data_IF_986265968494
#
_entry.id   IF_986265968494
#
_cell.length_a   1.000
_cell.length_b   1.000
_cell.length_c   1.000
_cell.angle_alpha   90.00
_cell.angle_beta   90.00
_cell.angle_gamma   90.00
#
_symmetry.space_group_name_H-M   'P 1'
#
loop_
_entity.id
_entity.type
_entity.pdbx_description
1 polymer ?
#
# COMPACT_ATOMS: atom_id res chain seq x y z
N UNK A 1 -27.07 9.58 12.99
CA UNK A 1 -25.17 8.95 12.43
C UNK A 1 -24.42 9.52 11.47
N UNK A 2 -23.82 10.18 11.68
CA UNK A 2 -23.01 11.07 10.69
C UNK A 2 -22.08 9.75 9.44
N UNK A 3 -22.42 10.19 8.22
CA UNK A 3 -21.60 9.28 7.67
C UNK A 3 -20.34 9.45 7.86
N UNK A 4 -19.60 7.61 7.78
CA UNK A 4 -18.39 7.80 8.16
C UNK A 4 -17.75 8.76 6.87
N UNK A 5 -16.73 9.20 7.73
CA UNK A 5 -15.60 9.83 6.54
C UNK A 5 -15.22 9.56 4.98
N UNK A 6 -15.09 9.97 3.98
CA UNK A 6 -14.49 9.25 2.63
C UNK A 6 -13.24 8.95 3.25
N UNK A 7 -12.32 8.07 2.08
CA UNK A 7 -10.84 7.73 2.35
C UNK A 7 -10.06 9.04 2.17
N UNK A 8 -10.66 9.94 1.07
CA UNK A 8 -9.88 10.73 0.80
C UNK A 8 -9.84 11.87 1.91
N UNK A 9 -11.20 12.13 2.66
CA UNK A 9 -11.32 13.34 4.29
C UNK A 9 -10.42 12.43 5.21
N UNK A 10 -10.07 11.27 5.56
CA UNK A 10 -9.31 10.68 6.40
C UNK A 10 -7.92 11.40 5.99
N UNK A 11 -7.24 10.72 4.91
CA UNK A 11 -6.30 11.25 4.70
C UNK A 11 -5.81 12.95 4.63
N UNK A 12 -6.48 13.43 3.82
CA UNK A 12 -6.21 15.02 4.01
C UNK A 12 -6.55 15.66 5.25
N UNK A 13 -6.93 15.02 6.36
CA UNK A 13 -7.28 15.46 7.44
C UNK A 13 -5.89 14.94 8.35
N UNK A 14 -5.53 14.20 8.11
CA UNK A 14 -3.66 13.65 8.73
C UNK A 14 -2.59 13.32 8.15
N UNK A 15 -2.78 14.09 6.73
CA UNK A 15 -1.62 14.60 5.91
C UNK A 15 -0.66 14.73 6.58
N UNK A 16 -0.11 15.84 7.27
CA UNK A 16 0.67 16.36 8.31
C UNK A 16 1.30 15.26 8.91
N UNK A 17 0.47 14.25 9.47
CA UNK A 17 0.61 13.07 10.14
C UNK A 17 1.09 11.97 9.47
N UNK A 18 1.06 11.79 7.91
CA UNK A 18 1.37 10.90 7.17
C UNK A 18 2.75 11.29 6.16
N UNK A 19 3.29 12.45 6.21
CA UNK A 19 4.73 13.43 5.92
C UNK A 19 5.83 12.78 6.80
N UNK A 20 6.64 12.34 6.29
CA UNK A 20 7.92 11.76 6.78
C UNK A 20 9.03 11.89 6.34
N UNK A 21 10.21 12.21 6.36
CA UNK A 21 11.72 11.83 5.77
C UNK A 21 12.14 10.91 6.58
N UNK A 22 12.39 10.35 7.95
CA UNK A 22 12.51 8.73 8.03
C UNK A 22 11.29 7.98 8.57
N UNK A 23 11.84 6.69 8.22
CA UNK A 23 11.01 5.76 9.03
C UNK A 23 10.26 5.71 10.70
N UNK A 24 9.16 5.68 10.40
CA UNK A 24 8.47 5.76 11.49
C UNK A 24 7.15 5.22 11.91
N UNK A 25 6.88 4.89 10.85
CA UNK A 25 5.26 3.83 10.32
C UNK A 25 5.94 2.60 10.67
N UNK A 26 4.99 1.47 11.71
CA UNK A 26 5.39 0.13 11.37
C UNK A 26 5.67 -0.42 10.02
N UNK A 27 4.43 -0.02 9.10
CA UNK A 27 5.21 -0.44 7.36
C UNK A 27 6.49 0.06 7.10
N UNK A 28 7.10 1.07 7.55
CA UNK A 28 8.17 1.46 7.35
C UNK A 28 9.19 0.41 7.12
N UNK A 29 9.06 -0.71 8.49
CA UNK A 29 10.06 -1.40 9.05
C UNK A 29 9.60 -2.82 8.61
N UNK A 30 8.47 -3.07 8.86
CA UNK A 30 7.95 -4.49 8.01
C UNK A 30 7.43 -4.84 7.04
N UNK A 31 7.42 -3.56 6.09
CA UNK A 31 6.71 -4.15 4.42
C UNK A 31 7.48 -3.14 3.97
N UNK A 32 7.51 -1.79 3.36
CA UNK A 32 7.92 -1.13 2.68
C UNK A 32 9.75 -1.42 2.07
N UNK A 33 10.59 -2.22 3.46
CA UNK A 33 11.94 -2.78 3.06
C UNK A 33 11.97 -3.48 1.94
N UNK A 34 11.08 -4.51 2.24
CA UNK A 34 10.73 -5.92 1.34
C UNK A 34 10.43 -5.52 0.21
N UNK A 35 9.22 -4.72 -0.09
CA UNK A 35 9.25 -4.82 -1.32
C UNK A 35 10.02 -3.78 -1.84
N UNK A 36 11.13 -3.09 -1.67
CA UNK A 36 12.17 -2.58 -2.22
C UNK A 36 13.21 -3.62 -2.41
N UNK A 37 13.27 -4.70 -1.78
CA UNK A 37 14.21 -5.57 -1.68
C UNK A 37 13.69 -6.65 -3.22
N UNK A 38 12.54 -6.67 -3.12
CA UNK A 38 11.53 -7.95 -3.63
C UNK A 38 11.55 -7.03 -5.40
N UNK A 39 11.51 -5.64 -5.29
CA UNK A 39 11.51 -5.16 -6.38
C UNK A 39 12.97 -4.99 -7.38
N UNK A 40 13.99 -5.76 -6.56
CA UNK A 40 15.22 -5.47 -7.62
C UNK A 40 15.42 -4.15 -8.38
N UNK A 41 16.18 -4.29 -9.46
CA UNK A 41 16.58 -3.26 -10.03
C UNK A 41 15.33 -2.59 -10.68
N UNK A 42 14.94 -1.26 -10.96
CA UNK A 42 14.28 -0.53 -11.73
C UNK A 42 14.30 0.19 -13.06
N UNK A 43 16.17 0.00 -13.00
CA UNK A 43 16.51 1.11 -13.90
C UNK A 43 16.00 0.91 -15.01
N UNK A 44 15.59 2.09 -15.44
CA UNK A 44 15.14 2.88 -16.92
C UNK A 44 13.77 1.95 -16.81
N UNK A 45 12.75 1.56 -16.29
CA UNK A 45 11.29 0.70 -16.26
C UNK A 45 10.74 2.00 -16.32
N UNK A 46 9.21 1.91 -16.89
CA UNK A 46 8.38 2.77 -16.86
C UNK A 46 7.38 2.43 -15.71
N UNK A 47 7.50 2.91 -13.95
CA UNK A 47 6.57 2.02 -13.00
C UNK A 47 5.39 2.92 -12.83
N UNK A 48 4.06 2.30 -12.39
CA UNK A 48 3.24 2.83 -11.56
C UNK A 48 3.18 2.37 -10.35
N UNK A 49 2.71 3.96 -9.61
CA UNK A 49 2.46 4.16 -7.97
C UNK A 49 1.34 4.00 -7.26
N UNK A 50 0.63 3.13 -7.42
CA UNK A 50 -0.90 3.30 -7.19
C UNK A 50 -1.21 3.43 -5.72
N UNK A 51 -1.92 4.23 -5.16
CA UNK A 51 -1.99 4.94 -4.02
C UNK A 51 -0.23 5.09 -3.50
N UNK A 52 -0.02 6.47 -4.12
CA UNK A 52 1.35 6.85 -3.81
C UNK A 52 1.42 7.12 -2.64
N UNK A 53 0.43 7.77 -1.84
CA UNK A 53 0.83 8.75 -0.85
C UNK A 53 1.36 10.22 -1.34
N UNK A 54 2.44 10.49 0.08
CA UNK A 54 3.17 11.63 0.04
C UNK A 54 4.48 11.27 -1.40
N UNK A 55 4.65 10.12 -2.13
CA UNK A 55 5.70 9.99 -2.20
C UNK A 55 6.76 9.00 -2.19
N UNK A 56 6.67 8.44 -1.22
CA UNK A 56 7.88 7.87 -0.51
C UNK A 56 8.58 6.73 -1.49
N UNK A 57 7.51 5.95 -1.80
CA UNK A 57 8.32 5.04 -3.06
C UNK A 57 8.84 5.17 -3.86
N UNK A 58 7.95 6.39 -4.62
CA UNK A 58 8.67 6.81 -5.83
C UNK A 58 10.36 7.31 -5.44
N UNK A 59 10.24 8.60 -4.50
CA UNK A 59 11.70 8.51 -3.84
C UNK A 59 12.73 7.54 -3.62
N UNK A 60 12.39 6.69 -2.89
CA UNK A 60 13.05 5.42 -2.94
C UNK A 60 14.30 4.89 -4.59
N UNK A 61 13.06 4.96 -5.36
CA UNK A 61 13.38 4.03 -6.56
C UNK A 61 14.44 5.47 -7.61
N UNK A 62 14.73 6.14 -7.01
CA UNK A 62 15.36 7.43 -7.88
C UNK A 62 16.52 7.34 -8.06
N UNK A 63 17.39 6.82 -6.83
CA UNK A 63 19.08 5.90 -7.34
C UNK A 63 18.97 5.22 -7.97
N UNK A 64 18.35 4.09 -8.80
CA UNK A 64 18.13 3.30 -9.31
C UNK A 64 17.75 4.10 -10.60
N UNK A 65 17.42 5.26 -11.17
CA UNK A 65 17.29 5.87 -12.53
C UNK A 65 15.88 5.07 -13.15
N UNK A 66 14.63 4.91 -12.53
CA UNK A 66 13.70 4.65 -13.07
C UNK A 66 13.67 5.31 -14.66
N UNK A 67 12.75 5.31 -15.57
CA UNK A 67 12.42 6.05 -16.78
C UNK A 67 11.74 6.97 -16.48
N UNK A 68 10.53 6.79 -15.64
CA UNK A 68 9.61 7.08 -15.31
C UNK A 68 8.43 6.43 -14.05
N UNK A 69 8.30 7.39 -13.05
CA UNK A 69 7.37 6.96 -11.95
C UNK A 69 5.95 7.77 -12.14
N UNK A 70 4.86 7.08 -12.19
CA UNK A 70 3.76 7.73 -12.25
C UNK A 70 2.92 7.30 -11.21
N UNK A 71 2.79 8.24 -10.04
CA UNK A 71 2.24 8.20 -8.52
C UNK A 71 0.98 8.41 -9.06
N UNK A 72 -0.02 7.79 -8.17
CA UNK A 72 -1.74 8.45 -7.92
C UNK A 72 -2.46 8.26 -6.79
N UNK A 73 -3.03 9.00 -6.05
CA UNK A 73 -3.36 8.83 -5.39
C UNK A 73 -4.60 9.90 -5.09
N UNK A 74 -5.70 9.73 -3.91
CA UNK A 74 -7.34 10.18 -4.15
C UNK A 74 -6.92 11.52 -3.08
N UNK A 75 -5.91 11.10 -2.41
CA UNK A 75 -5.75 12.81 -1.94
C UNK A 75 -4.77 14.01 -2.28
N UNK A 76 -6.12 14.98 -2.73
CA UNK A 76 -4.72 16.09 -2.53
C UNK A 76 -3.17 16.55 -1.83
N UNK A 77 -4.03 16.76 -0.74
CA UNK A 77 -2.75 16.99 0.14
C UNK A 77 -1.60 16.12 0.36
N UNK A 78 -1.97 14.58 0.15
CA UNK A 78 -1.05 13.80 -0.35
C UNK A 78 -0.19 14.05 -1.72
N UNK A 79 -0.52 14.31 -2.85
CA UNK A 79 -0.37 14.15 -4.12
C UNK A 79 0.60 15.63 -4.05
N UNK A 80 0.10 16.78 -3.04
CA UNK A 80 0.58 18.34 -3.41
C UNK A 80 2.37 18.11 -2.19
N UNK A 81 2.08 17.26 -1.28
CA UNK A 81 3.05 16.74 -0.26
C UNK A 81 4.23 16.24 -1.39
N UNK A 82 3.66 14.68 -1.83
CA UNK A 82 4.86 13.88 -3.16
C UNK A 82 4.92 14.99 -3.96
N UNK A 83 4.91 15.97 -4.74
CA UNK A 83 5.49 17.04 -5.64
C UNK A 83 6.22 17.74 -4.90
N UNK A 84 6.23 18.72 -3.62
CA UNK A 84 7.21 19.14 -2.76
C UNK A 84 8.13 18.69 -2.40
N UNK A 85 8.03 17.15 -1.82
CA UNK A 85 9.49 16.33 -1.85
C UNK A 85 9.95 15.58 -3.15
N UNK A 86 9.05 15.89 -4.22
CA UNK A 86 10.13 15.15 -4.96
C UNK A 86 11.36 15.73 -5.58
N UNK A 87 11.42 16.99 -5.11
CA UNK A 87 12.44 17.78 -5.28
C UNK A 87 13.28 17.75 -6.31
N UNK A 88 14.76 17.36 -7.18
CA UNK A 88 15.43 17.53 -8.38
C UNK A 88 14.77 16.15 -8.99
N UNK A 89 13.74 15.49 -8.62
CA UNK A 89 13.48 13.84 -9.20
C UNK A 89 11.62 14.52 -10.05
N UNK A 90 11.74 15.40 -9.32
CA UNK A 90 9.70 16.00 -9.99
C UNK A 90 9.68 16.62 -11.24
N UNK A 91 9.12 16.42 -11.99
CA UNK A 91 8.78 16.34 -13.12
C UNK A 91 8.46 17.74 -13.61
N UNK A 92 8.51 19.17 -12.70
CA UNK A 92 8.61 20.35 -13.16
C UNK A 92 10.03 20.79 -13.42
N UNK A 93 10.91 19.76 -12.92
CA UNK A 93 12.76 19.96 -12.83
C UNK A 93 13.15 18.94 -13.77
N UNK A 94 12.35 18.45 -14.79
CA UNK A 94 12.54 17.41 -15.59
C UNK A 94 12.98 15.94 -15.28
N UNK A 95 12.33 16.04 -14.21
CA UNK A 95 13.11 14.31 -13.58
C UNK A 95 12.08 13.54 -13.17
N UNK A 96 12.12 12.05 -13.51
CA UNK A 96 10.76 11.29 -13.60
C UNK A 96 10.06 11.37 -12.82
N UNK A 97 9.76 11.70 -11.67
CA UNK A 97 8.66 11.28 -10.48
C UNK A 97 7.10 12.63 -11.53
N UNK A 98 6.34 11.86 -11.37
CA UNK A 98 5.06 12.69 -12.05
C UNK A 98 4.32 11.93 -10.74
N UNK A 99 3.09 13.34 -9.95
CA UNK A 99 2.75 13.12 -9.19
C UNK A 99 0.87 13.68 -9.33
N UNK A 100 -0.08 12.65 -9.47
CA UNK A 100 -1.57 13.18 -9.67
C UNK A 100 -2.73 12.29 -8.73
N UNK A 101 -3.69 13.77 -8.75
CA UNK A 101 -4.97 12.88 -8.12
C UNK A 101 -5.92 12.33 -8.99
N UNK A 102 -5.98 11.12 -8.33
CA UNK A 102 -7.33 10.52 -9.03
C UNK A 102 -7.98 9.39 -8.16
N UNK A 103 -8.99 9.05 -8.24
CA UNK A 103 -10.05 8.29 -7.33
C UNK A 103 -9.64 6.38 -8.12
N UNK A 104 -8.71 5.11 -7.33
CA UNK A 104 -8.01 4.42 -7.78
C UNK A 104 -9.29 3.45 -7.81
N UNK A 105 -10.45 3.86 -7.37
CA UNK A 105 -11.89 2.63 -7.28
C UNK A 105 -13.09 3.02 -9.07
N UNK A 106 -12.29 4.43 -9.50
CA UNK A 106 -12.99 4.16 -10.48
C UNK A 106 -11.39 4.36 -11.68
N UNK A 107 -11.95 3.58 -12.54
CA UNK A 107 -11.07 3.10 -13.92
C UNK A 107 -10.40 4.02 -14.82
N UNK A 108 -11.51 4.89 -15.28
CA UNK A 108 -11.03 6.01 -16.21
C UNK A 108 -9.95 6.77 -15.16
N UNK A 109 -10.21 6.81 -14.07
CA UNK A 109 -8.28 7.25 -13.13
C UNK A 109 -7.45 6.73 -13.36
N UNK A 110 -7.30 5.50 -13.15
CA UNK A 110 -6.42 4.46 -13.37
C UNK A 110 -5.12 5.32 -14.41
N UNK A 111 -3.72 4.83 -14.05
CA UNK A 111 -2.67 5.34 -15.55
C UNK A 111 -3.19 4.65 -16.54
N UNK A 112 -2.84 5.30 -17.82
CA UNK A 112 -3.09 4.79 -18.92
C UNK A 112 -1.64 4.48 -20.03
N UNK A 113 -1.62 3.41 -20.84
CA UNK A 113 -0.63 3.14 -21.32
C UNK A 113 0.19 2.02 -20.97
N UNK A 114 1.35 1.51 -21.70
CA UNK A 114 2.25 0.34 -20.82
C UNK A 114 3.27 0.64 -19.63
N UNK A 115 2.93 -0.12 -18.72
CA UNK A 115 4.34 0.33 -17.75
C UNK A 115 4.80 -1.30 -17.78
N UNK A 116 5.86 -1.57 -17.35
CA UNK A 116 7.27 -2.66 -16.77
C UNK A 116 7.01 -2.99 -15.78
N UNK A 117 6.31 -2.20 -14.47
CA UNK A 117 6.25 -2.49 -13.59
C UNK A 117 4.88 -1.67 -12.60
N UNK A 118 4.52 -2.11 -11.80
CA UNK A 118 2.92 -1.60 -11.19
C UNK A 118 3.68 -1.95 -9.95
N UNK A 119 3.72 -0.91 -8.69
CA UNK A 119 3.27 -0.77 -6.99
C UNK A 119 2.24 -0.53 -6.42
N UNK A 120 1.60 -0.90 -5.38
CA UNK A 120 0.74 -0.40 -4.54
C UNK A 120 0.96 -1.27 -3.30
N UNK A 121 0.90 0.07 -2.36
CA UNK A 121 1.83 -0.35 -1.09
C UNK A 121 0.23 -0.08 0.03
N UNK A 122 -0.21 -0.60 0.76
CA UNK A 122 -1.51 -0.06 1.18
C UNK A 122 -2.46 0.44 0.28
N UNK A 123 -2.63 -0.25 -0.76
CA UNK A 123 -3.92 0.33 -1.74
C UNK A 123 -5.29 -0.23 -1.00
N UNK A 124 -4.85 -1.69 -1.67
CA UNK A 124 -6.13 -2.45 -1.51
C UNK A 124 -6.85 -2.86 -0.36
N UNK A 125 -6.77 -2.22 0.56
CA UNK A 125 -7.00 -2.49 1.73
C UNK A 125 -7.88 -1.31 1.83
N UNK A 126 -8.09 -0.08 1.27
CA UNK A 126 -9.70 0.80 1.42
C UNK A 126 -10.07 0.94 -0.03
N UNK A 127 -10.12 -0.36 -0.99
CA UNK A 127 -11.15 -0.35 -1.88
C UNK A 127 -11.98 -1.51 -1.14
N UNK A 128 -13.18 -1.61 -2.38
CA UNK A 128 -14.26 -2.34 -2.22
C UNK A 128 -13.11 -3.98 -2.97
N UNK A 129 -14.30 -4.84 -3.00
CA UNK A 129 -13.46 -6.35 -3.36
C UNK A 129 -13.55 -6.20 -5.23
N UNK A 130 -14.71 -5.25 -5.21
CA UNK A 130 -15.02 -5.07 -6.86
C UNK A 130 -14.00 -4.14 -7.60
N UNK A 131 -13.92 -3.04 -6.45
CA UNK A 131 -12.70 -2.06 -7.49
C UNK A 131 -11.40 -2.92 -7.23
N UNK A 132 -11.23 -3.28 -6.52
CA UNK A 132 -9.67 -4.28 -6.14
C UNK A 132 -9.43 -5.24 -7.08
N UNK A 133 -10.52 -5.78 -7.68
CA UNK A 133 -10.63 -6.55 -9.04
C UNK A 133 -10.41 -5.98 -10.55
N UNK A 134 -11.23 -4.12 -10.02
CA UNK A 134 -11.18 -3.83 -11.39
C UNK A 134 -9.60 -3.19 -11.68
N UNK A 135 -9.01 -2.93 -10.48
CA UNK A 135 -7.47 -2.45 -10.77
C UNK A 135 -6.61 -3.65 -10.83
N UNK A 136 -6.81 -4.85 -10.32
CA UNK A 136 -5.80 -5.79 -10.69
C UNK A 136 -5.57 -6.25 -12.20
N UNK A 137 -7.06 -5.66 -12.94
CA UNK A 137 -7.41 -6.68 -14.30
C UNK A 137 -6.77 -5.00 -15.02
N UNK A 138 -6.98 -4.16 -14.70
CA UNK A 138 -6.62 -2.89 -15.33
C UNK A 138 -4.93 -3.05 -15.47
N UNK A 139 -4.02 -3.53 -14.77
CA UNK A 139 -2.86 -3.50 -14.64
C UNK A 139 -2.55 -4.87 -15.13
N UNK A 140 -3.09 -5.60 -15.38
CA UNK A 140 -2.90 -7.02 -15.65
C UNK A 140 -2.57 -6.81 -17.46
N UNK A 141 -3.76 -5.49 -17.75
CA UNK A 141 -3.83 -5.33 -19.33
C UNK A 141 -2.95 -4.40 -19.89
N UNK A 142 -2.32 -3.68 -18.75
CA UNK A 142 -1.26 -2.49 -19.20
C UNK A 142 0.29 -2.88 -19.00
N UNK A 143 0.14 -3.90 -18.42
CA UNK A 143 1.37 -4.44 -18.10
C UNK A 143 2.36 -5.04 -19.70
N UNK A 144 3.22 -4.58 -19.80
CA UNK A 144 4.26 -5.22 -20.73
C UNK A 144 4.73 -6.72 -20.55
N UNK A 145 4.56 -7.55 -21.65
CA UNK A 145 5.05 -8.89 -21.90
C UNK A 145 6.25 -9.11 -20.33
N UNK A 146 5.99 -9.74 -19.49
CA UNK A 146 7.38 -10.18 -18.61
C UNK A 146 7.49 -8.91 -17.16
N UNK A 147 5.98 -8.09 -17.57
CA UNK A 147 6.27 -7.10 -16.62
C UNK A 147 5.59 -7.83 -15.04
N UNK A 148 5.84 -7.04 -13.95
CA UNK A 148 5.30 -7.38 -13.00
C UNK A 148 4.41 -6.32 -12.05
N UNK A 149 3.50 -6.86 -11.17
CA UNK A 149 3.17 -6.15 -10.31
C UNK A 149 2.93 -6.37 -8.77
N UNK A 150 3.54 -5.82 -8.00
CA UNK A 150 3.68 -6.00 -6.29
C UNK A 150 2.86 -5.12 -5.76
N UNK A 151 1.99 -6.26 -4.63
CA UNK A 151 1.37 -4.59 -4.17
C UNK A 151 1.46 -5.37 -2.64
N UNK A 152 1.15 -4.65 -1.55
CA UNK A 152 1.12 -5.33 -0.05
C UNK A 152 -0.17 -4.60 0.39
N UNK A 153 -0.87 -5.73 1.64
CA UNK A 153 -2.07 -5.75 2.46
C UNK A 153 -1.55 -5.83 3.47
N UNK A 154 -2.72 -4.91 4.81
CA UNK A 154 -2.46 -5.51 6.09
C UNK A 154 -3.07 -7.35 5.68
N UNK A 155 -2.39 -7.98 6.76
CA UNK A 155 -2.55 -9.37 6.50
C UNK A 155 -4.31 -9.86 6.94
N UNK A 156 -5.06 -10.88 6.45
CA UNK A 156 -6.48 -10.98 6.73
C UNK A 156 -6.94 -11.19 8.03
N UNK A 157 -5.89 -12.15 8.65
CA UNK A 157 -5.97 -12.66 10.00
C UNK A 157 -5.78 -12.05 10.90
N UNK A 158 -5.08 -10.48 11.35
CA UNK A 158 -4.56 -9.94 11.50
C UNK A 158 -5.40 -9.54 13.16
N UNK A 159 -6.51 -8.96 12.38
CA UNK A 159 -7.54 -8.58 13.20
C UNK A 159 -8.34 -9.36 14.30
N UNK A 160 -8.40 -10.67 13.78
CA UNK A 160 -8.59 -12.07 14.59
C UNK A 160 -7.26 -12.93 15.45
N UNK A 161 -6.38 -12.21 15.50
CA UNK A 161 -5.25 -12.76 16.14
C UNK A 161 -4.65 -12.09 17.67
N UNK A 162 -4.86 -11.02 17.57
CA UNK A 162 -4.59 -9.75 18.47
C UNK A 162 -6.33 -8.86 19.26
N UNK A 163 -5.81 -8.58 20.32
CA UNK A 163 -6.79 -7.50 20.74
C UNK A 163 -6.52 -6.01 20.72
N UNK A 164 -7.90 -5.19 20.56
CA UNK A 164 -7.26 -3.61 20.02
C UNK A 164 -6.13 -3.24 21.05
N UNK A 165 -4.80 -3.53 20.91
CA UNK A 165 -3.90 -2.37 21.51
C UNK A 165 -3.01 -1.99 20.63
N UNK A 166 -2.09 -1.10 20.79
CA UNK A 166 -0.87 -0.60 20.21
C UNK A 166 0.27 -1.96 19.97
N UNK A 167 1.42 -1.64 18.74
CA UNK A 167 0.98 -0.11 17.89
C UNK A 167 0.28 -0.38 17.00
N UNK A 168 -0.31 -1.40 16.84
CA UNK A 168 -1.48 -2.02 15.19
C UNK A 168 -2.50 -2.89 15.45
N UNK A 169 -3.45 -2.50 15.48
CA UNK A 169 -4.40 -3.04 14.90
C UNK A 169 -5.51 -3.10 14.32
N UNK A 170 -6.72 -3.88 13.58
CA UNK A 170 -8.10 -3.55 13.18
C UNK A 170 -8.81 -4.39 14.19
N UNK A 171 -9.88 -3.56 14.10
CA UNK A 171 -11.36 -4.22 14.94
C UNK A 171 -12.53 -4.96 14.30
N UNK A 172 -12.53 -6.25 14.37
CA UNK A 172 -13.36 -6.80 13.57
C UNK A 172 -14.99 -6.43 13.94
N UNK A 173 -14.83 -5.70 15.26
CA UNK A 173 -16.36 -5.19 15.77
C UNK A 173 -16.95 -6.68 16.23
N UNK A 174 -18.55 -7.23 15.46
CA UNK A 174 -19.28 -8.50 15.52
C UNK A 174 -19.18 -9.26 14.49
N UNK A 175 -18.05 -9.06 13.47
CA UNK A 175 -17.94 -9.57 12.05
C UNK A 175 -16.76 -11.03 12.61
N UNK A 176 -17.30 -12.38 12.13
CA UNK A 176 -16.53 -13.18 12.12
C UNK A 176 -15.38 -13.27 10.84
N UNK A 177 -14.48 -13.66 10.80
CA UNK A 177 -13.18 -13.78 9.62
C UNK A 177 -14.08 -13.69 8.17
N UNK A 178 -14.97 -14.87 7.93
CA UNK A 178 -15.51 -14.97 6.40
C UNK A 178 -16.98 -13.32 6.31
N UNK A 179 -17.70 -13.14 7.49
CA UNK A 179 -18.40 -12.22 7.46
C UNK A 179 -18.01 -10.57 7.44
N UNK A 180 -16.84 -10.82 7.78
CA UNK A 180 -16.16 -9.19 7.98
C UNK A 180 -15.91 -8.93 5.96
N UNK A 181 -15.89 -9.55 5.17
CA UNK A 181 -15.16 -9.98 3.96
C UNK A 181 -16.34 -8.83 2.82
N UNK A 182 -15.26 -7.81 2.25
CA UNK A 182 -16.17 -6.59 1.58
C UNK A 182 -16.16 -5.42 2.89
N UNK A 183 -16.49 -5.89 4.18
CA UNK A 183 -17.07 -4.87 5.21
C UNK A 183 -15.59 -3.79 6.07
N UNK A 184 -16.18 -2.62 6.18
CA UNK A 184 -14.96 -2.11 6.76
C UNK A 184 -14.47 -1.79 8.22
N UNK A 185 -13.44 -1.90 8.32
CA UNK A 185 -12.91 -2.46 9.74
C UNK A 185 -12.80 -1.07 10.31
N UNK A 186 -12.69 -1.00 11.86
CA UNK A 186 -11.77 0.66 12.12
C UNK A 186 -10.71 -0.45 12.71
N UNK A 187 -9.56 0.70 12.83
CA UNK A 187 -8.62 0.30 13.62
C UNK A 187 -7.27 1.48 13.99
N UNK A 188 -6.44 1.48 14.62
CA UNK A 188 -5.38 2.03 14.90
C UNK A 188 -3.87 1.91 14.59
N UNK A 189 -3.31 2.83 14.25
CA UNK A 189 -1.71 2.54 14.22
C UNK A 189 -1.12 3.59 15.02
N UNK A 190 0.43 3.02 15.48
CA UNK A 190 0.87 4.04 16.69
C UNK A 190 2.51 4.87 15.49
N UNK A 191 2.74 5.63 15.23
CA UNK A 191 4.49 6.00 15.23
C UNK A 191 5.18 5.58 16.14
N UNK A 192 6.23 5.52 15.99
CA UNK A 192 7.85 4.61 16.88
C UNK A 192 8.01 6.22 17.33
N UNK A 193 7.38 7.24 16.80
CA UNK A 193 8.46 8.67 17.24
C UNK A 193 7.18 9.29 18.22
N UNK A 194 5.85 8.36 18.63
CA UNK A 194 4.68 8.91 19.46
C UNK A 194 3.69 9.42 18.49
N UNK A 195 2.64 9.41 19.04
CA UNK A 195 1.21 9.65 18.14
C UNK A 195 0.67 7.84 17.78
N UNK A 196 -0.42 8.39 17.61
CA UNK A 196 -1.89 7.58 17.42
C UNK A 196 -2.39 7.57 15.96
N UNK A 197 -2.47 7.10 14.84
CA UNK A 197 -3.38 7.55 13.91
C UNK A 197 -4.52 6.44 13.71
N UNK A 198 -6.10 6.93 13.71
CA UNK A 198 -6.82 6.25 13.07
C UNK A 198 -6.66 5.65 11.70
N UNK A 199 -7.02 4.61 11.07
CA UNK A 199 -7.16 3.30 10.01
C UNK A 199 -8.23 2.62 9.77
N UNK A 200 -8.37 2.51 8.42
CA UNK A 200 -9.62 1.78 8.70
C UNK A 200 -8.51 0.67 7.53
N UNK A 201 -9.76 -0.45 7.39
CA UNK A 201 -9.33 -1.30 6.15
C UNK A 201 -11.05 -2.09 5.92
N UNK A 202 -11.01 -2.16 4.53
CA UNK A 202 -12.14 -2.79 3.97
C UNK A 202 -11.53 -4.25 3.55
N UNK A 203 -12.06 -4.98 4.72
CA UNK A 203 -11.23 -6.47 4.78
C UNK A 203 -11.51 -7.53 3.88
N UNK A 204 -10.25 -8.16 3.14
CA UNK A 204 -10.77 -9.52 2.15
C UNK A 204 -9.87 -10.55 3.03
N UNK A 205 -10.68 -11.58 2.92
CA UNK A 205 -9.94 -12.96 2.86
C UNK A 205 -9.33 -13.17 2.24
N UNK A 206 -8.17 -14.19 2.50
CA UNK A 206 -7.25 -14.53 1.92
C UNK A 206 -7.69 -15.12 0.35
N UNK A 207 -8.84 -15.76 0.47
CA UNK A 207 -9.66 -16.51 -0.83
C UNK A 207 -10.12 -15.15 -1.57
N UNK A 208 -10.62 -14.27 -0.80
CA UNK A 208 -11.28 -13.24 -1.62
C UNK A 208 -9.94 -12.76 -2.51
N UNK A 209 -8.68 -11.96 -2.02
CA UNK A 209 -7.48 -11.27 -2.51
C UNK A 209 -7.29 -12.57 -4.23
N UNK A 210 -6.88 -13.69 -3.85
CA UNK A 210 -6.74 -15.12 -4.67
C UNK A 210 -7.77 -14.77 -5.95
N UNK A 211 -8.93 -15.33 -5.33
CA UNK A 211 -10.05 -15.03 -6.71
C UNK A 211 -9.83 -13.66 -7.45
N UNK A 212 -9.79 -12.43 -6.71
CA UNK A 212 -9.85 -11.36 -7.44
C UNK A 212 -8.73 -11.22 -8.47
N UNK A 213 -6.97 -11.39 -7.78
CA UNK A 213 -5.98 -12.07 -9.22
C UNK A 213 -6.80 -12.99 -10.04
N UNK A 214 -7.52 -13.85 -10.14
CA UNK A 214 -7.89 -15.03 -11.11
C UNK A 214 -8.60 -14.45 -11.80
N UNK A 215 -9.68 -13.58 -11.53
CA UNK A 215 -11.00 -12.95 -11.38
C UNK A 215 -9.99 -11.91 -12.70
N UNK A 216 -9.19 -11.71 -12.59
CA UNK A 216 -8.51 -10.06 -13.06
C UNK A 216 -7.66 -10.98 -14.57
N UNK A 217 -7.54 -12.14 -14.65
CA UNK A 217 -7.08 -12.60 -15.31
C UNK A 217 -5.57 -12.92 -15.54
N UNK A 218 -5.00 -12.97 -14.24
CA UNK A 218 -3.45 -13.33 -14.04
C UNK A 218 -3.62 -15.07 -13.57
N UNK A 219 -3.00 -15.64 -14.53
CA UNK A 219 -2.97 -17.35 -14.64
C UNK A 219 -1.76 -18.01 -14.00
N UNK A 220 -0.82 -17.19 -13.41
CA UNK A 220 -0.03 -17.78 -12.70
C UNK A 220 -0.20 -17.86 -10.96
N UNK A 221 0.29 -18.69 -10.61
CA UNK A 221 0.35 -18.47 -9.04
C UNK A 221 0.90 -17.26 -8.89
N UNK A 222 0.69 -16.32 -7.65
CA UNK A 222 0.73 -15.51 -7.27
C UNK A 222 2.64 -15.40 -6.31
N UNK A 223 3.60 -15.04 -6.30
CA UNK A 223 4.32 -15.39 -5.31
C UNK A 223 3.52 -14.27 -3.72
N UNK A 224 3.65 -14.83 -2.97
CA UNK A 224 3.36 -14.57 -1.68
C UNK A 224 4.64 -14.54 -0.41
N UNK A 225 4.57 -13.60 0.23
CA UNK A 225 5.39 -13.55 1.74
C UNK A 225 4.35 -12.59 3.19
N UNK A 226 4.55 -13.38 4.05
CA UNK A 226 3.73 -12.87 5.43
C UNK A 226 4.66 -12.54 5.84
N UNK A 227 5.28 -10.95 6.10
CA UNK A 227 5.18 -9.89 6.51
C UNK A 227 5.78 -10.37 7.81
N UNK A 228 6.35 -9.87 8.87
CA UNK A 228 6.17 -9.72 10.17
C UNK A 228 7.42 -9.16 11.06
N UNK A 229 7.22 -9.27 11.95
CA UNK A 229 8.87 -8.53 12.99
C UNK A 229 9.86 -9.33 12.89
N UNK A 230 11.19 -8.74 12.68
CA UNK A 230 12.14 -9.63 12.70
C UNK A 230 12.78 -9.62 13.84
N UNK A 231 14.29 -10.32 13.74
CA UNK A 231 15.21 -10.29 15.10
C UNK A 231 15.88 -8.81 15.03
N UNK A 232 15.92 -8.24 14.01
CA UNK A 232 16.29 -6.85 13.91
C UNK A 232 15.59 -5.36 14.33
N UNK A 233 14.44 -5.69 13.71
CA UNK A 233 13.20 -5.13 14.49
C UNK A 233 13.29 -5.43 16.18
N UNK A 234 13.28 -6.56 16.62
CA UNK A 234 13.27 -6.66 17.93
C UNK A 234 14.22 -5.99 18.61
N UNK A 235 15.70 -6.17 17.79
CA UNK A 235 17.03 -5.57 18.53
C UNK A 235 16.57 -4.18 18.61
N UNK A 236 15.73 -3.08 17.35
CA UNK A 236 16.02 -2.06 17.32
C UNK A 236 15.07 -1.19 18.23
N UNK A 237 14.21 -1.75 18.85
CA UNK A 237 13.12 -1.37 19.53
C UNK A 237 11.86 -2.77 19.94
N UNK A 238 12.33 -3.16 21.17
CA UNK A 238 11.90 -4.31 22.18
C UNK A 238 10.34 -3.88 22.41
N UNK A 239 10.27 -2.59 22.86
CA UNK A 239 8.74 -2.08 23.15
C UNK A 239 8.05 -1.57 22.19
N UNK A 240 8.25 -1.12 21.16
CA UNK A 240 7.51 -1.36 19.84
C UNK A 240 7.18 -2.30 19.18
N UNK A 241 8.05 -3.15 19.15
CA UNK A 241 7.79 -4.26 18.07
C UNK A 241 7.38 -5.55 18.36
N UNK A 242 7.93 -5.78 20.28
CA UNK A 242 7.73 -6.75 20.71
C UNK A 242 6.46 -7.39 20.91
N UNK A 243 5.49 -6.45 21.11
CA UNK A 243 4.26 -6.88 21.17
C UNK A 243 3.08 -7.65 19.88
N UNK A 244 4.34 -7.47 18.64
CA UNK A 244 3.63 -7.80 17.51
C UNK A 244 4.51 -9.39 16.99
N UNK A 245 5.26 -9.70 18.24
CA UNK A 245 6.52 -10.56 17.63
C UNK A 245 6.11 -12.19 17.09
N UNK A 246 5.64 -12.72 15.83
CA UNK A 246 5.57 -13.98 15.63
C UNK A 246 3.87 -14.01 15.17
N UNK A 247 3.74 -12.65 14.59
CA UNK A 247 2.44 -12.35 14.57
C UNK A 247 2.54 -12.29 12.54
N UNK A 248 1.35 -12.71 11.75
CA UNK A 248 1.77 -11.87 10.22
C UNK A 248 1.00 -10.46 10.32
N UNK A 249 1.79 -9.56 9.90
CA UNK A 249 1.28 -7.91 9.77
C UNK A 249 1.04 -7.62 8.80
N UNK A 250 1.37 -7.96 7.65
CA UNK A 250 1.12 -7.82 6.12
C UNK A 250 1.56 -8.63 5.43
N UNK A 251 0.53 -8.70 4.04
CA UNK A 251 1.48 -9.68 2.89
C UNK A 251 1.77 -9.30 1.78
N UNK A 252 2.43 -9.63 0.97
CA UNK A 252 3.33 -9.01 -0.07
C UNK A 252 2.98 -10.06 -1.28
N UNK A 253 2.44 -9.38 -2.58
CA UNK A 253 2.24 -9.95 -3.63
C UNK A 253 2.97 -9.59 -4.71
N UNK A 254 3.39 -10.27 -5.45
CA UNK A 254 3.99 -10.40 -7.07
C UNK A 254 3.30 -11.12 -7.94
N UNK A 255 3.12 -10.18 -8.75
CA UNK A 255 2.05 -11.14 -10.30
C UNK A 255 3.14 -10.65 -11.16
N UNK A 256 3.26 -11.85 -12.37
CA UNK A 256 4.20 -11.73 -13.06
C UNK A 256 2.91 -11.81 -14.60
N UNK A 257 3.18 -11.35 -15.73
CA UNK A 257 2.51 -10.96 -17.04
C UNK A 257 3.35 -11.96 -17.64
#
# INVERSE_FOLDING_TARGET
>A
MTKPASTEQLYDCHASTWNRQEPVLLSDYTARPRVLERLGSVAGLQIWDLGCGEGFMGRQLLPQRPAAVEGIDVSREMVEAARRQAGAGGEDKGGPLRYRVGDLSQVDQLPSGPCDLAIAVFLFNYLSLSATTAVLRHVHQSLRPGGRFLFTVPHPSLAYLRPQQPPFFYDPADYTYLEASDQLLGGGIWRRDGGATPVRCVHKTMADYLRAVAEAGWTSLPYLDELGVTAEHLALDPAFFGPLKGMPLHLLFELKR
#
